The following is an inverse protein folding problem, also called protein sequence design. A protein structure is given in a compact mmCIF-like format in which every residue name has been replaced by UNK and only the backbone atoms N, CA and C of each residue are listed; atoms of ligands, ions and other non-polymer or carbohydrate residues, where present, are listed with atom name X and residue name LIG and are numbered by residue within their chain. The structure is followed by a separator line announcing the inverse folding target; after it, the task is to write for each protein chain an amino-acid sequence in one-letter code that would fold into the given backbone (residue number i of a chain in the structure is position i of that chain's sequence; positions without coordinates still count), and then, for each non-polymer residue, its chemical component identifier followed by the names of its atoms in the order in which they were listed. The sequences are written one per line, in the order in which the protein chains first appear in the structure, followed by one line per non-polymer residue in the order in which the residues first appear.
data_IF_223429193102
#
_entry.id   IF_223429193102
#
_cell.length_a   1.000
_cell.length_b   1.000
_cell.length_c   1.000
_cell.angle_alpha   90.00
_cell.angle_beta   90.00
_cell.angle_gamma   90.00
#
_symmetry.space_group_name_H-M   'P 1'
#
loop_
_entity.id
_entity.type
_entity.pdbx_description
1 polymer ?
#
# COMPACT_ATOMS: atom_id res chain seq x y z
N UNK A 1 2.79 16.74 -16.57
CA UNK A 1 2.72 15.45 -16.15
C UNK A 1 3.30 15.22 -14.89
N UNK A 2 2.81 14.64 -13.77
CA UNK A 2 3.93 14.90 -12.74
C UNK A 2 4.66 13.41 -13.04
N UNK A 3 6.04 13.44 -12.22
CA UNK A 3 6.59 12.37 -12.84
C UNK A 3 6.43 10.96 -11.72
N UNK A 4 6.05 9.64 -12.50
CA UNK A 4 6.05 8.72 -11.78
C UNK A 4 7.38 8.11 -11.72
N UNK A 5 8.31 8.53 -12.56
CA UNK A 5 9.91 7.47 -11.94
C UNK A 5 10.52 8.58 -10.91
N UNK A 6 9.65 9.39 -10.45
CA UNK A 6 10.25 10.34 -8.94
C UNK A 6 9.46 9.45 -7.77
N UNK A 7 8.75 8.42 -7.81
CA UNK A 7 8.35 8.11 -6.80
C UNK A 7 9.09 6.64 -6.80
N UNK A 8 8.71 6.06 -5.25
CA UNK A 8 9.36 4.80 -4.73
C UNK A 8 8.83 3.50 -5.91
N UNK A 9 10.08 2.95 -6.08
CA UNK A 9 10.12 1.63 -6.96
C UNK A 9 8.60 0.69 -7.10
N UNK A 10 8.13 -0.01 -6.19
CA UNK A 10 7.39 -0.19 -5.95
C UNK A 10 6.17 0.38 -6.21
N UNK A 11 5.83 1.31 -6.13
CA UNK A 11 4.93 2.35 -6.40
C UNK A 11 4.95 2.34 -7.83
N UNK A 12 6.28 2.44 -8.26
CA UNK A 12 5.92 2.54 -10.11
C UNK A 12 5.52 1.31 -10.57
N UNK A 13 5.76 0.26 -9.84
CA UNK A 13 4.89 -0.89 -10.58
C UNK A 13 3.65 -1.07 -9.96
N UNK A 14 3.40 -0.78 -9.10
CA UNK A 14 1.97 -0.64 -8.76
C UNK A 14 0.82 -0.09 -9.28
N UNK A 15 1.66 1.17 -9.66
CA UNK A 15 0.42 1.96 -10.89
C UNK A 15 0.69 1.30 -12.34
N UNK A 16 1.45 0.71 -12.58
CA UNK A 16 1.50 0.05 -13.75
C UNK A 16 0.82 -1.09 -13.87
N UNK A 17 0.70 -1.77 -12.63
CA UNK A 17 -0.51 -2.72 -12.34
C UNK A 17 -1.96 -2.60 -12.33
N UNK A 18 -2.02 -1.11 -11.62
CA UNK A 18 -3.63 -0.57 -11.28
C UNK A 18 -3.96 0.09 -12.94
N UNK A 19 -3.08 0.27 -13.71
CA UNK A 19 -3.65 0.96 -14.57
C UNK A 19 -4.03 -0.39 -15.52
N UNK A 20 -3.60 -1.38 -15.43
CA UNK A 20 -3.75 -2.74 -16.55
C UNK A 20 -4.90 -3.12 -15.74
N UNK A 21 -5.01 -3.39 -14.31
CA UNK A 21 -6.64 -3.67 -13.86
C UNK A 21 -7.73 -2.98 -14.15
N UNK A 22 -7.40 -1.81 -14.25
CA UNK A 22 -8.36 -1.01 -14.42
C UNK A 22 -8.62 -0.65 -15.94
N UNK A 23 -7.48 -1.24 -16.73
CA UNK A 23 -7.65 -0.83 -18.30
C UNK A 23 -9.19 -2.31 -18.57
N UNK A 24 -8.68 -3.44 -17.81
CA UNK A 24 -9.92 -4.58 -17.73
C UNK A 24 -10.75 -5.00 -17.04
N UNK A 25 -11.03 -3.49 -16.31
CA UNK A 25 -12.91 -3.65 -16.66
C UNK A 25 -13.21 -2.57 -16.97
N UNK A 26 -12.64 -1.66 -18.19
CA UNK A 26 -13.33 -0.41 -19.12
C UNK A 26 -13.09 0.84 -18.28
N UNK A 27 -11.70 0.74 -17.10
CA UNK A 27 -11.86 2.02 -16.91
C UNK A 27 -10.44 2.62 -16.91
N UNK A 28 -9.99 3.58 -17.66
CA UNK A 28 -9.05 4.33 -18.34
C UNK A 28 -8.77 5.45 -17.32
N UNK A 29 -8.13 5.00 -16.20
CA UNK A 29 -7.36 6.07 -15.58
C UNK A 29 -5.80 6.80 -15.69
N UNK A 30 -5.46 8.50 -15.20
CA UNK A 30 -4.58 9.01 -15.44
C UNK A 30 -3.87 9.07 -14.16
N UNK A 31 -2.63 9.90 -14.42
CA UNK A 31 -1.56 10.15 -12.71
C UNK A 31 -1.42 11.58 -12.83
N UNK A 32 -2.56 12.21 -11.67
CA UNK A 32 -2.29 13.82 -11.91
C UNK A 32 -1.50 14.17 -10.33
N UNK A 33 -1.17 13.61 -9.41
CA UNK A 33 -0.03 13.85 -8.61
C UNK A 33 1.02 13.13 -8.24
N UNK A 34 2.32 12.97 -8.41
CA UNK A 34 3.50 12.46 -7.41
C UNK A 34 3.92 13.06 -6.60
N UNK A 35 5.26 12.91 -6.42
CA UNK A 35 6.33 13.44 -5.40
C UNK A 35 5.83 15.04 -5.19
N UNK A 36 5.58 15.41 -4.28
CA UNK A 36 5.97 16.76 -4.06
C UNK A 36 6.53 17.44 -3.36
N UNK A 37 7.15 18.14 -3.51
CA UNK A 37 8.31 19.26 -2.74
C UNK A 37 7.53 19.80 -1.64
N UNK A 38 8.03 20.12 -0.42
CA UNK A 38 8.07 21.02 0.58
C UNK A 38 7.42 22.55 0.23
N UNK A 39 8.00 23.30 -0.43
CA UNK A 39 7.53 24.70 -1.27
C UNK A 39 5.88 24.34 -2.26
N UNK A 40 5.70 23.10 -3.03
CA UNK A 40 4.37 22.65 -3.18
C UNK A 40 3.47 22.35 -2.39
N UNK A 41 3.85 21.74 -1.61
CA UNK A 41 2.98 21.22 -0.12
C UNK A 41 2.71 22.95 0.76
N UNK A 42 3.59 23.41 1.11
CA UNK A 42 2.89 24.68 1.58
C UNK A 42 2.50 25.59 0.74
N UNK A 43 2.11 25.57 -0.53
CA UNK A 43 1.32 26.46 -1.19
C UNK A 43 -0.24 25.82 -1.38
N UNK A 44 -0.31 24.43 -1.00
CA UNK A 44 -1.32 23.86 -1.28
C UNK A 44 -2.01 24.05 0.84
N UNK A 45 -1.28 24.00 1.18
CA UNK A 45 -1.69 24.29 2.96
C UNK A 45 -1.91 25.61 2.81
N UNK A 46 -1.81 26.75 2.01
CA UNK A 46 -1.74 28.33 1.56
C UNK A 46 -3.92 28.33 1.47
N UNK A 47 -4.41 27.07 0.55
CA UNK A 47 -5.12 27.30 0.00
C UNK A 47 -6.61 27.07 0.72
N UNK A 48 -7.31 28.44 0.96
CA UNK A 48 -8.73 28.43 1.78
C UNK A 48 -7.96 29.27 3.21
N UNK A 49 -6.39 29.67 3.36
CA UNK A 49 -6.11 29.75 4.50
C UNK A 49 -5.73 30.98 4.13
N UNK A 50 -4.84 31.60 3.63
CA UNK A 50 -3.95 32.57 3.25
C UNK A 50 -3.99 33.20 1.81
N UNK A 51 -4.48 32.19 1.06
CA UNK A 51 -4.80 32.34 -0.21
C UNK A 51 -6.42 31.66 -0.84
N UNK A 52 -6.80 32.03 -1.66
CA UNK A 52 -8.51 31.91 -2.77
C UNK A 52 -8.25 30.37 -2.47
N UNK A 53 -9.43 29.08 -2.88
CA UNK A 53 -9.95 28.29 -2.85
C UNK A 53 -9.96 27.50 -1.77
N UNK A 54 -10.18 26.19 -1.94
CA UNK A 54 -11.14 25.04 -0.82
C UNK A 54 -9.64 24.38 -0.43
N UNK A 55 -9.51 24.23 1.60
CA UNK A 55 -8.95 23.31 2.20
C UNK A 55 -9.00 22.00 1.38
N UNK A 56 -8.00 22.05 0.90
CA UNK A 56 -6.95 20.59 0.17
C UNK A 56 -6.12 20.15 0.98
N UNK A 57 -5.54 20.28 2.50
CA UNK A 57 -4.84 19.11 2.91
C UNK A 57 -4.29 20.18 4.42
N UNK A 58 -4.27 19.50 4.92
CA UNK A 58 -4.22 20.25 6.83
C UNK A 58 -2.64 19.80 6.86
N UNK A 59 -1.60 19.00 5.88
CA UNK A 59 -0.55 19.24 6.07
C UNK A 59 0.44 20.19 5.48
N UNK A 60 1.29 20.97 6.76
CA UNK A 60 2.59 21.88 5.88
C UNK A 60 3.37 21.28 5.45
N UNK A 61 4.01 21.88 4.67
CA UNK A 61 5.21 21.19 3.95
C UNK A 61 6.32 21.30 4.72
N UNK A 62 6.89 21.98 5.52
CA UNK A 62 8.09 22.31 6.59
C UNK A 62 8.08 20.62 7.39
N UNK A 63 6.44 20.11 7.72
CA UNK A 63 6.69 19.33 8.98
C UNK A 63 6.29 17.68 7.78
N UNK A 64 6.83 17.95 6.79
CA UNK A 64 6.74 16.36 5.89
C UNK A 64 5.66 15.49 6.31
N UNK A 65 4.59 16.03 6.41
CA UNK A 65 3.33 14.99 7.15
C UNK A 65 2.84 15.16 5.88
N UNK A 66 2.88 15.01 4.59
CA UNK A 66 1.98 14.43 3.92
C UNK A 66 2.89 13.49 2.85
N UNK A 67 2.26 12.26 2.75
CA UNK A 67 2.87 11.10 2.24
C UNK A 67 3.48 11.27 0.25
N UNK A 68 3.03 12.05 0.28
CA UNK A 68 3.65 12.69 -1.21
C UNK A 68 4.72 13.04 -0.99
N UNK A 69 5.12 13.60 -0.45
CA UNK A 69 6.31 14.66 0.04
C UNK A 69 7.75 13.21 -0.01
N UNK A 70 7.15 12.49 0.79
CA UNK A 70 8.26 10.97 1.06
C UNK A 70 8.38 9.86 -0.63
N UNK A 71 7.48 10.52 -1.65
CA UNK A 71 7.47 9.55 -2.47
C UNK A 71 6.55 8.15 -2.67
N UNK A 72 5.66 8.23 -1.74
CA UNK A 72 5.16 7.07 -1.25
C UNK A 72 3.71 6.83 -1.20
N UNK A 73 3.20 8.19 -2.40
CA UNK A 73 1.70 8.24 -2.73
C UNK A 73 1.30 9.11 -4.04
N UNK A 74 0.25 8.75 -4.56
CA UNK A 74 0.03 9.46 -5.99
C UNK A 74 -1.29 9.68 -5.79
N UNK A 75 -1.64 10.15 -6.80
CA UNK A 75 -3.34 10.61 -7.04
C UNK A 75 -3.56 10.70 -8.27
N UNK A 76 -4.80 9.90 -9.03
CA UNK A 76 -5.03 9.34 -9.74
C UNK A 76 -6.21 10.46 -10.25
N UNK A 77 -6.28 10.56 -11.91
CA UNK A 77 -7.72 11.20 -12.51
C UNK A 77 -8.57 9.95 -13.48
N UNK A 78 -10.04 10.28 -13.58
CA UNK A 78 -10.60 9.12 -14.39
C UNK A 78 -10.11 9.92 -15.72
N UNK A 79 -10.09 9.25 -16.57
CA UNK A 79 -9.20 9.47 -18.17
C UNK A 79 -10.67 8.94 -19.17
N UNK A 80 -11.36 9.18 -18.73
CA UNK A 80 -12.36 8.72 -20.00
C UNK A 80 -13.92 9.02 -19.87
N UNK A 81 -14.65 9.06 -20.76
CA UNK A 81 -16.26 9.84 -20.60
C UNK A 81 -16.53 8.60 -19.32
N UNK A 82 -17.35 9.84 -18.61
CA UNK A 82 -18.14 8.83 -17.34
C UNK A 82 -19.55 8.78 -16.97
N UNK A 83 -20.24 10.16 -18.08
CA UNK A 83 -22.05 10.34 -18.21
C UNK A 83 -22.15 9.95 -19.33
N UNK A 84 -21.03 9.88 -20.57
CA UNK A 84 -21.98 9.16 -22.15
C UNK A 84 -22.08 10.89 -22.99
N UNK A 85 -21.41 11.54 -22.38
CA UNK A 85 -21.93 12.76 -23.01
C UNK A 85 -20.46 13.33 -24.35
N UNK A 86 -20.04 12.16 -24.26
CA UNK A 86 -18.69 12.12 -25.36
C UNK A 86 -17.68 13.36 -25.02
N UNK A 87 -17.94 13.50 -23.92
CA UNK A 87 -16.30 14.58 -23.33
C UNK A 87 -15.38 13.87 -22.17
N UNK A 88 -14.30 13.86 -21.78
CA UNK A 88 -13.66 13.45 -21.05
C UNK A 88 -12.74 14.34 -20.02
N UNK A 89 -12.83 15.81 -20.27
CA UNK A 89 -12.23 16.79 -19.95
C UNK A 89 -12.92 17.31 -18.46
N UNK A 90 -14.09 17.30 -18.33
CA UNK A 90 -15.11 17.41 -17.27
C UNK A 90 -14.86 16.46 -16.24
N UNK A 91 -14.87 15.45 -16.36
CA UNK A 91 -15.09 14.04 -15.65
C UNK A 91 -13.62 13.32 -14.91
N UNK A 92 -12.37 14.21 -15.05
CA UNK A 92 -11.52 13.79 -14.35
C UNK A 92 -11.48 13.79 -12.69
N UNK A 93 -12.61 14.13 -12.15
CA UNK A 93 -12.90 14.06 -10.69
C UNK A 93 -14.88 13.80 -10.72
N UNK A 94 -15.39 13.15 -11.77
CA UNK A 94 -17.01 12.55 -11.45
C UNK A 94 -16.80 11.36 -11.06
N UNK A 95 -17.42 11.71 -10.38
CA UNK A 95 -17.74 10.14 -9.46
C UNK A 95 -19.29 9.69 -9.37
N UNK A 96 -20.34 10.26 -10.55
CA UNK A 96 -21.89 9.99 -10.33
C UNK A 96 -22.13 8.44 -10.70
N UNK A 97 -21.18 7.57 -11.06
CA UNK A 97 -21.37 6.67 -11.31
C UNK A 97 -20.32 5.34 -10.19
N UNK A 98 -19.99 5.86 -9.63
CA UNK A 98 -18.99 5.49 -8.42
C UNK A 98 -17.69 4.81 -8.59
N UNK A 99 -17.16 5.03 -10.44
CA UNK A 99 -16.15 4.87 -10.64
C UNK A 99 -14.84 5.17 -9.85
N UNK A 100 -14.28 5.90 -8.74
CA UNK A 100 -13.47 6.30 -8.21
C UNK A 100 -13.29 4.78 -6.89
N UNK A 101 -14.58 4.24 -6.66
CA UNK A 101 -14.95 3.15 -5.08
C UNK A 101 -14.41 2.00 -6.18
N UNK A 102 -14.65 1.83 -7.68
CA UNK A 102 -14.43 0.71 -8.15
C UNK A 102 -12.49 0.80 -8.67
N UNK A 103 -11.94 1.85 -8.62
CA UNK A 103 -10.72 1.89 -8.92
C UNK A 103 -10.15 1.82 -7.23
N UNK A 104 -10.61 2.54 -6.23
CA UNK A 104 -10.08 2.41 -4.97
C UNK A 104 -10.11 0.40 -4.57
N UNK A 105 -11.44 0.43 -5.45
CA UNK A 105 -11.22 -1.29 -4.48
C UNK A 105 -9.81 -2.04 -4.85
N UNK A 106 -9.96 -2.08 -6.43
CA UNK A 106 -8.51 -2.45 -7.64
C UNK A 106 -7.11 -1.98 -7.08
N UNK A 107 -7.30 -0.64 -6.41
CA UNK A 107 -6.00 -0.48 -5.74
C UNK A 107 -5.69 -1.21 -4.61
N UNK A 108 -6.56 -1.01 -3.44
CA UNK A 108 -6.77 -1.99 -2.21
C UNK A 108 -6.18 -3.73 -2.87
N UNK A 109 -6.64 -4.13 -3.85
CA UNK A 109 -6.70 -5.82 -4.30
C UNK A 109 -5.16 -5.93 -4.85
N UNK A 110 -4.75 -4.69 -4.78
CA UNK A 110 -2.94 -4.68 -5.36
C UNK A 110 -2.06 -4.31 -3.97
N UNK A 111 -2.73 -4.46 -2.77
CA UNK A 111 -1.95 -3.65 -1.73
C UNK A 111 -1.60 -2.42 -1.81
N UNK A 112 -2.44 -1.45 -2.43
CA UNK A 112 -2.02 0.15 -1.68
C UNK A 112 -2.69 0.56 -0.99
N UNK A 113 -3.08 0.94 0.11
CA UNK A 113 -3.89 1.93 1.15
C UNK A 113 -4.49 3.24 0.01
N UNK A 114 -5.93 3.04 0.04
CA UNK A 114 -6.41 3.79 -0.83
C UNK A 114 -7.48 4.96 0.11
N UNK A 115 -7.16 6.74 0.05
CA UNK A 115 -7.73 7.82 0.50
C UNK A 115 -9.48 7.57 0.89
N UNK A 116 -9.89 7.14 0.03
CA UNK A 116 -10.96 7.00 -0.21
C UNK A 116 -11.95 5.91 0.68
N UNK A 117 -11.24 4.98 1.48
CA UNK A 117 -11.30 4.47 2.59
C UNK A 117 -11.16 5.05 3.83
N UNK A 118 -10.50 6.31 4.21
CA UNK A 118 -10.25 6.95 5.19
C UNK A 118 -11.64 7.41 6.04
N UNK A 119 -11.13 7.59 7.08
CA UNK A 119 -12.28 7.65 8.24
C UNK A 119 -13.03 9.32 7.73
N UNK A 120 -12.01 10.00 7.57
CA UNK A 120 -12.11 11.92 7.33
C UNK A 120 -10.13 12.23 7.02
N UNK A 121 -9.51 12.89 6.48
CA UNK A 121 -10.50 13.56 5.64
C UNK A 121 -10.41 12.35 4.17
N UNK A 122 -11.64 12.40 3.72
CA UNK A 122 -11.83 11.08 2.60
C UNK A 122 -11.38 11.60 1.34
N UNK A 123 -10.06 11.27 0.40
CA UNK A 123 -9.32 11.54 -0.59
C UNK A 123 -9.42 10.99 -1.68
N UNK A 124 -10.46 10.51 -2.61
CA UNK A 124 -10.43 9.17 -3.38
C UNK A 124 -9.60 9.39 -4.70
N UNK A 125 -9.05 10.61 -5.18
CA UNK A 125 -7.85 10.52 -5.89
C UNK A 125 -7.04 9.58 -5.22
N UNK A 126 -6.96 9.49 -3.78
CA UNK A 126 -5.33 9.17 -3.14
C UNK A 126 -4.99 7.91 -3.12
N UNK A 127 -3.90 7.23 -3.35
CA UNK A 127 -3.35 6.08 -3.26
C UNK A 127 -2.19 6.45 -2.29
N UNK A 128 -1.70 5.08 -1.52
CA UNK A 128 0.10 5.34 -0.82
C UNK A 128 0.22 4.06 -0.47
N UNK A 129 1.75 3.60 0.03
CA UNK A 129 2.26 2.14 -0.06
C UNK A 129 1.58 2.51 1.44
N UNK A 130 1.29 1.04 2.25
CA UNK A 130 0.88 0.90 3.46
C UNK A 130 2.10 0.86 4.62
N UNK A 131 3.49 0.19 3.52
CA UNK A 131 4.40 0.01 4.32
C UNK A 131 5.30 0.69 5.55
N UNK A 132 4.57 1.88 5.42
CA UNK A 132 5.01 2.96 6.41
C UNK A 132 4.03 3.77 7.38
N UNK A 133 2.57 3.03 7.28
CA UNK A 133 1.26 3.27 8.13
C UNK A 133 0.64 4.53 6.94
N UNK A 134 -0.17 4.73 7.72
CA UNK A 134 -1.29 5.92 6.78
C UNK A 134 -0.98 7.32 7.23
N UNK A 135 0.20 7.19 8.04
CA UNK A 135 0.99 8.84 8.28
C UNK A 135 2.29 8.54 7.82
N UNK A 136 3.08 9.41 7.63
CA UNK A 136 4.38 9.59 7.73
C UNK A 136 5.10 9.74 8.79
N UNK A 137 4.36 9.36 9.81
CA UNK A 137 5.19 9.21 11.07
C UNK A 137 6.58 8.33 11.27
N UNK A 138 5.99 7.34 11.09
CA UNK A 138 7.39 6.04 10.91
C UNK A 138 8.53 6.54 9.61
N UNK A 139 7.84 7.08 8.78
CA UNK A 139 9.32 7.54 8.08
C UNK A 139 10.08 9.07 9.01
N UNK A 140 9.36 9.70 9.33
CA UNK A 140 9.83 10.90 9.99
C UNK A 140 10.96 10.65 11.11
N UNK A 141 10.33 9.15 11.88
CA UNK A 141 11.03 8.41 13.31
C UNK A 141 12.89 7.66 12.25
N UNK A 142 12.26 6.87 11.50
CA UNK A 142 13.88 6.50 10.67
C UNK A 142 14.44 6.88 9.81
N UNK A 143 14.27 7.95 9.31
CA UNK A 143 14.71 8.85 8.36
C UNK A 143 14.89 10.69 8.66
N UNK A 144 14.07 11.02 9.33
CA UNK A 144 14.12 12.43 9.69
C UNK A 144 13.25 13.13 8.11
N UNK A 145 14.20 13.45 7.04
CA UNK A 145 13.98 13.91 5.88
C UNK A 145 13.49 12.92 5.02
N UNK A 146 12.71 13.84 3.98
CA UNK A 146 12.24 13.07 2.18
C UNK A 146 13.65 12.34 1.85
N UNK A 147 14.44 13.38 1.89
CA UNK A 147 15.75 12.83 0.86
C UNK A 147 16.50 11.76 1.61
N UNK A 148 16.51 12.09 2.83
CA UNK A 148 17.33 10.41 3.05
C UNK A 148 16.88 8.96 3.18
N UNK A 149 15.47 9.29 3.11
CA UNK A 149 14.71 8.07 2.54
C UNK A 149 14.72 7.71 1.17
N UNK A 150 14.78 8.86 0.10
CA UNK A 150 14.76 8.70 -0.96
C UNK A 150 16.44 7.75 -1.57
N UNK A 151 17.48 8.41 -0.51
CA UNK A 151 19.07 8.06 -1.07
C UNK A 151 18.91 6.49 -0.90
N UNK A 152 18.00 6.27 0.11
CA UNK A 152 18.23 4.63 0.22
C UNK A 152 17.12 3.31 -0.66
N UNK A 153 16.30 4.30 -1.35
CA UNK A 153 16.02 3.41 -2.73
C UNK A 153 16.79 2.97 -3.35
N UNK A 154 16.63 1.42 -3.50
CA UNK A 154 17.09 0.67 -4.66
C UNK A 154 15.94 0.64 -5.54
N UNK A 155 17.33 1.43 -7.00
CA UNK A 155 16.41 1.92 -7.91
C UNK A 155 16.02 0.40 -8.69
N UNK A 156 14.86 1.05 -9.31
CA UNK A 156 14.13 -0.09 -10.33
C UNK A 156 14.98 -0.58 -11.48
N UNK A 157 14.96 -1.85 -11.19
CA UNK A 157 16.22 -2.34 -12.05
C UNK A 157 17.58 -2.91 -11.43
N UNK A 158 18.01 -2.33 -10.38
CA UNK A 158 18.41 -3.23 -9.14
C UNK A 158 17.42 -4.11 -8.80
N UNK A 159 17.09 -5.33 -9.06
CA UNK A 159 16.91 -6.07 -8.57
C UNK A 159 17.38 -6.45 -7.10
N UNK A 160 16.94 -5.98 -6.11
CA UNK A 160 17.06 -6.63 -5.07
C UNK A 160 17.66 -7.81 -5.02
N UNK A 161 18.79 -8.20 -4.81
CA UNK A 161 18.94 -9.59 -4.22
C UNK A 161 18.17 -10.60 -3.61
N UNK A 162 16.91 -10.06 -3.32
CA UNK A 162 16.60 -10.88 -3.19
C UNK A 162 16.52 -12.45 -3.58
N UNK A 163 17.67 -13.16 -3.40
CA UNK A 163 17.43 -14.56 -3.67
C UNK A 163 16.13 -14.74 -3.27
N UNK A 164 15.70 -15.17 -4.58
CA UNK A 164 14.46 -15.79 -4.72
C UNK A 164 14.36 -16.77 -3.67
N UNK A 165 14.26 -16.94 -2.41
CA UNK A 165 13.97 -17.92 -1.55
C UNK A 165 13.19 -18.91 -2.15
N UNK A 166 13.01 -20.17 -2.64
CA UNK A 166 12.03 -21.10 -3.39
C UNK A 166 11.08 -21.18 -2.09
N UNK A 167 10.53 -21.07 -1.33
CA UNK A 167 9.11 -21.31 -0.34
C UNK A 167 8.95 -22.51 -0.57
N UNK A 168 8.96 -23.61 -0.13
CA UNK A 168 8.20 -24.66 -0.22
C UNK A 168 7.45 -25.25 1.10
N UNK A 169 6.49 -25.83 0.92
CA UNK A 169 5.97 -26.10 2.00
C UNK A 169 6.18 -27.47 2.57
N UNK A 170 6.44 -27.73 4.23
CA UNK A 170 7.12 -28.91 5.24
C UNK A 170 8.54 -28.15 5.15
N UNK A 171 9.27 -26.99 4.98
CA UNK A 171 10.42 -26.20 5.09
C UNK A 171 9.94 -25.42 6.74
N UNK A 172 11.24 -25.43 7.83
CA UNK A 172 11.18 -24.44 8.66
C UNK A 172 11.75 -23.54 8.34
N UNK A 173 11.27 -22.13 8.82
CA UNK A 173 11.41 -21.12 8.38
C UNK A 173 11.16 -20.11 9.45
N UNK A 174 11.97 -18.94 9.84
CA UNK A 174 12.40 -18.24 11.09
C UNK A 174 11.92 -16.74 10.66
N UNK A 175 10.80 -16.53 11.38
CA UNK A 175 9.61 -15.10 11.57
C UNK A 175 10.57 -14.01 12.03
N UNK A 176 11.06 -12.81 10.92
CA UNK A 176 12.47 -11.92 11.75
C UNK A 176 11.62 -10.30 12.13
N UNK A 177 10.58 -10.44 11.99
CA UNK A 177 9.23 -9.12 12.32
C UNK A 177 7.83 -10.00 12.52
N UNK A 178 7.52 -9.16 13.81
CA UNK A 178 6.25 -9.91 13.98
C UNK A 178 5.29 -9.33 13.01
N UNK A 179 3.96 -10.61 12.38
CA UNK A 179 3.48 -10.49 11.52
C UNK A 179 1.22 -11.10 11.72
N UNK A 180 1.06 -10.15 11.49
CA UNK A 180 -0.64 -10.56 11.64
C UNK A 180 -0.80 -11.62 10.70
N UNK A 181 -1.33 -12.71 11.47
CA UNK A 181 -1.95 -13.70 11.03
C UNK A 181 -3.43 -13.54 10.01
N UNK A 182 -4.04 -13.91 8.96
CA UNK A 182 -5.02 -13.99 8.38
C UNK A 182 -5.89 -15.13 7.70
N UNK A 183 -6.96 -14.59 7.98
CA UNK A 183 -8.23 -15.42 7.42
C UNK A 183 -8.10 -15.56 6.46
N UNK A 184 -7.67 -16.99 5.29
CA UNK A 184 -7.46 -16.66 4.39
C UNK A 184 -6.49 -16.21 3.34
N UNK A 185 -6.11 -16.51 2.32
CA UNK A 185 -5.34 -15.69 1.49
C UNK A 185 -5.42 -14.31 0.98
N UNK A 186 -6.47 -13.95 1.04
CA UNK A 186 -6.73 -12.24 0.88
C UNK A 186 -7.85 -11.90 2.04
N UNK A 187 -7.94 -12.70 3.03
CA UNK A 187 -8.81 -12.40 4.46
C UNK A 187 -8.66 -11.02 5.69
N UNK A 188 -9.45 -10.56 5.68
CA UNK A 188 -9.31 -10.23 7.18
C UNK A 188 -8.49 -10.56 8.14
N UNK A 189 -7.70 -9.86 9.24
CA UNK A 189 -6.58 -9.97 10.35
C UNK A 189 -7.49 -11.40 11.06
N UNK A 190 -6.87 -12.59 11.19
CA UNK A 190 -7.09 -13.96 11.79
C UNK A 190 -7.55 -13.35 13.26
N UNK A 191 -8.57 -13.68 13.72
CA UNK A 191 -8.84 -13.22 15.24
C UNK A 191 -7.72 -14.59 15.91
N UNK A 192 -7.04 -14.26 17.01
CA UNK A 192 -6.17 -15.07 17.75
C UNK A 192 -7.00 -16.11 18.41
N UNK A 193 -8.33 -15.93 18.76
CA UNK A 193 -9.34 -16.97 19.11
C UNK A 193 -9.28 -18.38 18.39
N UNK A 194 -9.30 -18.23 16.79
CA UNK A 194 -9.50 -19.23 15.97
C UNK A 194 -8.31 -19.91 15.90
N UNK A 195 -6.91 -19.23 16.30
CA UNK A 195 -5.54 -19.85 16.33
C UNK A 195 -5.66 -21.14 16.88
N UNK A 196 -4.90 -22.47 16.17
CA UNK A 196 -4.55 -23.99 16.72
C UNK A 196 -3.58 -23.20 18.06
N UNK A 197 -3.91 -24.40 18.97
CA UNK A 197 -2.84 -24.29 20.45
C UNK A 197 -1.61 -24.00 19.97
N UNK A 198 -1.15 -25.23 18.88
CA UNK A 198 0.16 -24.83 18.18
C UNK A 198 0.76 -23.90 17.58
N UNK A 199 -0.24 -22.72 16.88
CA UNK A 199 0.00 -21.79 16.38
C UNK A 199 -0.12 -20.48 17.64
N UNK A 200 -0.57 -20.86 18.44
CA UNK A 200 -0.81 -19.68 19.73
C UNK A 200 0.42 -19.50 20.88
N UNK A 201 1.38 -20.47 20.42
CA UNK A 201 2.64 -20.69 21.17
C UNK A 201 3.51 -19.37 20.31
N UNK A 202 3.75 -19.22 18.91
CA UNK A 202 4.52 -18.51 18.57
C UNK A 202 3.59 -17.32 18.07
N UNK A 203 2.51 -16.73 18.98
CA UNK A 203 1.87 -15.30 18.40
C UNK A 203 1.62 -14.76 19.96
N UNK A 204 1.76 -13.70 19.72
CA UNK A 204 0.81 -12.10 20.47
C UNK A 204 -0.59 -12.33 20.14
N UNK A 205 -1.70 -12.41 21.26
CA UNK A 205 -3.00 -11.82 20.90
C UNK A 205 -2.28 -10.35 21.23
N UNK A 206 -2.53 -9.48 20.36
CA UNK A 206 -3.24 -7.95 20.23
C UNK A 206 -4.16 -7.41 19.61
N UNK A 207 -5.32 -7.11 20.47
CA UNK A 207 -6.74 -6.57 19.98
C UNK A 207 -7.17 -8.07 20.05
N UNK A 208 -7.56 -9.18 20.15
CA UNK A 208 -8.27 -10.02 19.75
C UNK A 208 -7.69 -10.53 18.46
N UNK A 209 -6.31 -9.68 17.48
CA UNK A 209 -6.08 -10.20 16.50
C UNK A 209 -4.55 -11.30 16.55
N UNK A 210 -4.44 -12.33 16.17
CA UNK A 210 -3.23 -12.90 16.31
C UNK A 210 -1.71 -12.55 15.45
N UNK A 211 -0.59 -12.34 15.96
CA UNK A 211 0.76 -11.89 15.00
C UNK A 211 1.36 -12.91 15.91
N UNK A 212 1.87 -13.71 14.97
CA UNK A 212 3.06 -14.36 14.67
C UNK A 212 4.43 -13.07 15.77
N UNK A 213 5.12 -13.68 16.34
CA UNK A 213 6.49 -12.95 17.30
C UNK A 213 7.62 -13.09 16.25
N UNK A 214 8.79 -11.68 16.29
CA UNK A 214 9.61 -12.00 15.87
C UNK A 214 10.70 -13.12 16.58
N UNK A 215 10.99 -13.90 15.70
CA UNK A 215 11.74 -15.00 15.96
C UNK A 215 11.30 -16.31 16.07
N UNK A 216 9.61 -16.25 15.89
CA UNK A 216 9.03 -17.30 15.71
C UNK A 216 9.78 -18.75 14.49
N UNK A 217 9.67 -19.64 14.66
CA UNK A 217 10.12 -20.49 13.51
C UNK A 217 8.54 -21.47 13.41
N UNK A 218 8.25 -21.70 12.07
CA UNK A 218 6.99 -21.83 11.38
C UNK A 218 7.08 -22.92 10.60
N UNK A 219 6.39 -23.92 9.97
CA UNK A 219 6.30 -24.70 9.57
C UNK A 219 5.05 -24.89 8.24
N UNK A 220 5.28 -24.13 7.05
CA UNK A 220 4.11 -24.08 5.97
C UNK A 220 3.60 -25.28 5.67
N UNK A 221 1.96 -25.88 6.04
CA UNK A 221 1.48 -27.23 5.41
C UNK A 221 1.25 -26.63 3.65
N UNK A 222 1.27 -24.91 3.40
CA UNK A 222 1.13 -24.75 2.21
C UNK A 222 1.72 -23.38 1.72
N UNK A 223 2.24 -23.52 0.59
CA UNK A 223 2.69 -22.30 -0.12
C UNK A 223 2.20 -21.78 -1.18
N UNK A 224 2.08 -20.70 -0.87
CA UNK A 224 1.00 -20.46 -2.65
C UNK A 224 1.99 -18.86 -3.02
N UNK A 225 2.53 -18.58 -4.35
CA UNK A 225 2.79 -17.95 -5.12
C UNK A 225 1.40 -17.20 -5.56
N UNK A 226 1.63 -15.07 -5.78
CA UNK A 226 0.30 -14.56 -6.30
C UNK A 226 0.96 -14.21 -7.40
N UNK A 227 0.50 -13.05 -8.45
CA UNK A 227 0.93 -12.36 -9.70
C UNK A 227 1.29 -11.40 -9.11
N UNK A 228 1.01 -10.78 -7.90
CA UNK A 228 1.07 -9.67 -7.38
C UNK A 228 2.68 -9.51 -6.58
N UNK A 229 3.08 -10.64 -6.95
CA UNK A 229 4.62 -11.37 -6.32
C UNK A 229 4.47 -11.89 -5.01
N UNK A 230 3.72 -11.67 -3.95
CA UNK A 230 2.80 -12.36 -2.36
C UNK A 230 3.32 -13.38 -2.78
N UNK A 231 3.26 -13.86 -1.70
CA UNK A 231 4.37 -15.37 -1.03
C UNK A 231 3.27 -15.62 -0.22
N UNK A 232 2.10 -16.69 0.34
CA UNK A 232 1.53 -17.07 1.34
C UNK A 232 1.67 -18.34 1.66
N UNK A 233 1.41 -18.23 3.21
CA UNK A 233 2.33 -19.37 4.09
C UNK A 233 0.60 -19.61 4.70
N UNK A 234 0.06 -21.29 4.32
CA UNK A 234 -0.74 -21.75 5.33
C UNK A 234 -0.13 -22.45 6.57
N UNK A 235 -0.24 -22.16 7.58
CA UNK A 235 0.56 -22.96 8.54
C UNK A 235 0.04 -24.17 9.10
N UNK A 236 -1.57 -24.25 9.32
CA UNK A 236 -2.05 -25.33 9.32
C UNK A 236 -3.94 -25.52 8.46
N UNK A 237 -4.46 -26.93 9.13
CA UNK A 237 -5.71 -27.01 8.50
C UNK A 237 -7.10 -26.21 9.21
N UNK A 238 -6.45 -25.14 9.64
CA UNK A 238 -7.71 -24.15 10.60
C UNK A 238 -7.32 -23.04 10.23
N UNK A 239 -7.54 -22.87 8.57
CA UNK A 239 -7.54 -21.23 8.57
C UNK A 239 -7.11 -20.25 8.69
N UNK A 240 -5.41 -20.24 8.99
CA UNK A 240 -4.52 -19.76 9.04
C UNK A 240 -3.69 -19.21 8.35
N UNK A 241 -3.33 -18.51 7.36
CA UNK A 241 -2.60 -17.65 6.21
C UNK A 241 -2.10 -16.66 6.84
N UNK A 242 -0.66 -16.75 6.54
CA UNK A 242 -0.01 -15.91 6.73
C UNK A 242 0.35 -15.20 5.20
N UNK A 243 0.48 -13.88 4.91
CA UNK A 243 0.82 -13.34 4.05
C UNK A 243 2.45 -12.71 4.41
N UNK A 244 3.10 -13.21 3.40
CA UNK A 244 4.66 -12.78 3.13
C UNK A 244 4.81 -12.13 1.63
N UNK A 245 4.72 -10.77 1.74
CA UNK A 245 4.84 -9.47 0.53
C UNK A 245 6.15 -9.94 0.21
N UNK A 246 6.57 -9.34 -1.14
CA UNK A 246 7.63 -9.27 -1.81
C UNK A 246 7.85 -7.50 -1.10
N UNK A 247 8.69 -7.73 -0.88
CA UNK A 247 9.34 -5.83 -0.46
C UNK A 247 8.95 -5.55 1.56
N UNK A 248 9.12 -6.87 2.04
CA UNK A 248 10.01 -6.30 3.58
C UNK A 248 9.00 -6.33 4.88
N UNK A 249 8.90 -7.08 5.83
CA UNK A 249 9.76 -8.66 5.92
C UNK A 249 8.97 -9.47 6.27
N UNK A 250 9.51 -10.88 5.44
CA UNK A 250 9.54 -11.51 6.67
C UNK A 250 11.50 -12.51 5.95
N UNK A 251 12.38 -12.00 6.98
CA UNK A 251 13.59 -12.39 6.14
C UNK A 251 13.40 -14.10 6.82
N UNK A 252 13.20 -14.91 6.25
CA UNK A 252 13.32 -16.31 6.18
C UNK A 252 15.01 -16.58 6.03
N UNK A 253 15.53 -16.54 6.40
CA UNK A 253 16.74 -17.35 6.11
C UNK A 253 15.99 -18.43 6.86
#
# INVERSE_FOLDING_TARGET
MRDIKALHPDLQEKITLLQKKCAAAGITIGIGECLRTKAEQDALYAKGRTKPGKIVTNAKGFSYSSMHQWGVAFDFYLKMDVDGDGKTSDDAFNNSTGLYNKVGKIGQSIGLEWGGSWKSIKDRPHFQLPNWGSTPTKLKKMYGTPEKFMAVWKKSGQAATATKTEYKAGNWYRVKEAVPVCNGYYGEHGKYIYLSNQIKTSCDNKNGIGYLHNGADIKPVEVRKFDDGSVWFKLDATIACLAVGVDGKVYIG
#
